data_IF_062887712211
#
_entry.id   IF_062887712211
#
_cell.length_a   1.000
_cell.length_b   1.000
_cell.length_c   1.000
_cell.angle_alpha   90.00
_cell.angle_beta   90.00
_cell.angle_gamma   90.00
#
_symmetry.space_group_name_H-M   'P 1'
#
loop_
_entity.id
_entity.type
_entity.pdbx_description
1 polymer ?
#
# COMPACT_ATOMS: atom_id res chain seq x y z
N UNK A 1 7.17 -31.68 0.63
CA UNK A 1 8.11 -30.83 0.62
C UNK A 1 7.27 -29.53 1.51
N UNK A 2 7.27 -29.45 2.40
CA UNK A 2 6.67 -28.61 3.47
C UNK A 2 7.03 -27.26 2.97
N UNK A 3 5.15 -26.34 3.07
CA UNK A 3 4.92 -25.42 2.19
C UNK A 3 6.00 -24.19 3.19
N UNK A 4 7.21 -23.67 2.80
CA UNK A 4 7.27 -22.70 4.13
C UNK A 4 6.26 -21.54 3.85
N UNK A 5 5.00 -21.70 4.57
CA UNK A 5 4.05 -20.50 4.62
C UNK A 5 4.56 -19.52 4.80
N UNK A 6 4.73 -18.68 3.93
CA UNK A 6 5.42 -17.31 3.36
C UNK A 6 4.60 -16.46 4.15
N UNK A 7 5.21 -15.81 4.89
CA UNK A 7 4.61 -14.63 5.98
C UNK A 7 3.65 -13.52 4.84
N UNK A 8 2.79 -13.48 5.50
CA UNK A 8 1.53 -12.48 4.62
C UNK A 8 2.18 -11.24 4.67
N UNK A 9 2.21 -10.39 4.11
CA UNK A 9 2.58 -9.14 3.40
C UNK A 9 1.57 -8.34 3.44
N UNK A 10 1.66 -7.12 4.81
CA UNK A 10 0.79 -6.53 4.42
C UNK A 10 1.18 -4.87 4.15
N UNK A 11 1.17 -4.38 3.15
CA UNK A 11 1.81 -3.16 2.37
C UNK A 11 0.62 -2.30 2.40
N UNK A 12 1.63 -0.99 3.09
CA UNK A 12 0.63 0.48 2.95
C UNK A 12 1.44 1.24 2.03
N UNK A 13 0.91 2.34 0.82
CA UNK A 13 1.09 3.29 0.46
C UNK A 13 0.53 4.67 0.48
N UNK A 14 0.90 5.10 1.51
CA UNK A 14 0.50 6.73 2.27
C UNK A 14 1.17 7.49 0.93
N UNK A 15 0.36 8.25 -0.19
CA UNK A 15 0.40 9.15 -1.05
C UNK A 15 0.08 10.84 -0.16
N UNK A 16 1.44 11.63 0.47
CA UNK A 16 1.22 12.89 0.77
C UNK A 16 1.62 14.12 -0.16
N UNK A 17 0.75 14.46 -0.67
CA UNK A 17 0.96 15.90 -1.92
C UNK A 17 0.91 16.99 -0.91
N UNK A 18 -0.53 17.14 -0.16
CA UNK A 18 -0.44 18.30 0.85
C UNK A 18 -1.05 18.14 2.43
N UNK A 19 -0.67 19.32 3.06
CA UNK A 19 -0.59 19.09 4.45
C UNK A 19 -2.08 18.26 4.94
N UNK A 20 -3.21 18.57 4.29
CA UNK A 20 -5.13 18.53 3.82
C UNK A 20 -5.09 17.24 4.34
N UNK A 21 -4.37 16.29 4.21
CA UNK A 21 -4.65 14.64 4.47
C UNK A 21 -3.57 14.33 5.71
N UNK A 22 -3.81 13.91 6.99
CA UNK A 22 -2.89 13.67 7.95
C UNK A 22 -2.64 12.18 7.69
N UNK A 23 -2.04 12.12 6.51
CA UNK A 23 -1.05 10.36 6.38
C UNK A 23 -0.32 9.94 6.52
N UNK A 24 0.28 10.71 7.45
CA UNK A 24 1.52 10.63 8.84
C UNK A 24 0.84 9.86 9.92
N UNK A 25 0.01 10.64 10.37
CA UNK A 25 -0.67 10.06 11.55
C UNK A 25 -1.10 9.05 11.05
N UNK A 26 -2.15 8.36 10.42
CA UNK A 26 -2.67 7.37 9.88
C UNK A 26 -1.57 6.58 9.59
N UNK A 27 -0.25 6.56 8.99
CA UNK A 27 0.78 5.59 8.50
C UNK A 27 1.13 5.36 10.43
N UNK A 28 1.46 6.43 11.07
CA UNK A 28 1.99 6.11 12.72
C UNK A 28 1.05 5.11 13.35
N UNK A 29 -0.30 5.32 13.09
CA UNK A 29 -1.54 4.33 13.86
C UNK A 29 -1.71 3.59 13.90
N UNK A 30 -1.18 2.87 11.78
CA UNK A 30 -1.37 1.39 11.16
C UNK A 30 0.09 0.96 12.29
N UNK A 31 1.20 1.50 11.71
CA UNK A 31 2.22 0.78 12.60
C UNK A 31 1.80 0.98 14.18
N UNK A 32 1.78 1.59 14.61
CA UNK A 32 1.68 1.11 16.39
C UNK A 32 0.81 -0.03 16.39
N UNK A 33 -0.68 -0.10 15.82
CA UNK A 33 -1.67 -1.02 16.13
C UNK A 33 -0.73 -2.76 15.30
N UNK A 34 -0.08 -1.94 14.72
CA UNK A 34 0.77 -3.70 14.02
C UNK A 34 2.14 -4.05 14.83
N UNK A 35 2.48 -3.39 15.72
CA UNK A 35 3.87 -3.30 16.47
C UNK A 35 3.90 -4.77 16.94
N UNK A 36 2.94 -5.36 17.32
CA UNK A 36 2.56 -6.57 18.15
C UNK A 36 2.32 -7.76 17.39
N UNK A 37 2.30 -7.87 16.11
CA UNK A 37 2.43 -9.15 14.82
C UNK A 37 3.35 -8.93 14.04
N UNK A 38 3.84 -7.09 13.85
CA UNK A 38 5.30 -7.21 12.81
C UNK A 38 6.13 -7.72 13.69
N UNK A 39 7.52 -7.77 12.60
CA UNK A 39 9.25 -8.49 13.42
C UNK A 39 9.01 -9.47 12.92
N UNK A 40 10.58 -9.66 13.00
CA UNK A 40 11.31 -11.02 12.27
C UNK A 40 10.75 -12.39 12.70
N UNK A 41 9.94 -12.34 14.12
CA UNK A 41 9.46 -13.60 14.31
C UNK A 41 7.78 -13.75 14.15
N UNK A 42 7.25 -12.06 14.20
CA UNK A 42 6.20 -11.62 14.09
C UNK A 42 5.39 -12.59 12.89
N UNK A 43 3.83 -12.53 12.72
CA UNK A 43 2.48 -13.19 11.95
C UNK A 43 2.73 -12.85 10.99
N UNK A 44 3.11 -11.55 10.49
CA UNK A 44 3.23 -10.72 9.32
C UNK A 44 4.25 -10.01 8.87
N UNK A 45 4.94 -9.64 7.66
CA UNK A 45 5.90 -8.38 7.31
C UNK A 45 4.69 -7.48 6.87
N UNK A 46 5.13 -6.28 7.55
CA UNK A 46 4.81 -5.41 6.81
C UNK A 46 5.37 -4.06 6.36
N UNK A 47 5.35 -3.12 6.02
CA UNK A 47 5.77 -2.15 4.71
C UNK A 47 5.08 -1.06 4.65
N UNK A 48 5.98 -0.22 5.33
CA UNK A 48 5.31 1.44 5.25
C UNK A 48 6.37 1.85 4.57
N UNK A 49 7.01 2.02 3.49
CA UNK A 49 7.64 2.89 3.07
C UNK A 49 6.98 4.43 2.86
N UNK A 50 8.10 5.10 3.08
CA UNK A 50 7.65 6.44 3.61
C UNK A 50 7.83 7.43 1.78
N UNK A 51 6.96 7.98 1.22
CA UNK A 51 7.27 9.01 0.13
C UNK A 51 7.20 8.22 -1.15
N UNK A 52 6.40 6.83 -1.09
CA UNK A 52 6.02 6.07 -2.21
C UNK A 52 6.06 6.86 -3.72
N UNK A 53 6.20 6.68 -4.81
CA UNK A 53 6.06 6.97 -6.28
C UNK A 53 4.93 5.62 -6.65
N UNK A 54 4.58 5.62 -7.70
CA UNK A 54 3.08 4.24 -8.19
C UNK A 54 4.25 3.39 -8.13
N UNK A 55 4.95 3.70 -9.13
CA UNK A 55 6.37 2.84 -9.77
C UNK A 55 6.78 1.86 -8.21
N UNK A 56 7.47 2.53 -6.99
CA UNK A 56 7.47 1.84 -5.85
C UNK A 56 6.63 0.86 -5.70
N UNK A 57 5.33 0.58 -5.39
CA UNK A 57 4.28 0.27 -5.22
C UNK A 57 3.87 -0.95 -6.08
N UNK A 58 4.28 -0.99 -7.63
CA UNK A 58 4.00 -1.51 -8.28
C UNK A 58 5.55 -2.79 -8.24
N UNK A 59 6.56 -2.17 -7.80
CA UNK A 59 7.84 -3.18 -7.70
C UNK A 59 7.38 -3.46 -6.19
N UNK A 60 6.81 -3.51 -5.11
CA UNK A 60 6.76 -3.87 -4.32
C UNK A 60 5.71 -4.90 -4.35
N UNK A 61 4.25 -4.70 -5.28
CA UNK A 61 4.06 -5.93 -5.54
C UNK A 61 4.28 -6.87 -6.59
N UNK A 62 5.23 -6.80 -7.17
CA UNK A 62 5.94 -7.70 -7.81
C UNK A 62 6.98 -8.29 -6.94
N UNK A 63 7.78 -7.60 -6.22
CA UNK A 63 8.72 -8.26 -5.17
C UNK A 63 7.85 -9.55 -4.25
N UNK A 64 6.63 -8.84 -3.90
CA UNK A 64 6.03 -9.89 -2.97
C UNK A 64 4.77 -10.49 -3.88
N UNK A 65 4.72 -11.11 -4.76
CA UNK A 65 4.17 -11.87 -5.73
C UNK A 65 3.23 -13.01 -5.02
N UNK A 66 2.06 -13.15 -5.06
CA UNK A 66 1.23 -13.89 -4.18
C UNK A 66 1.12 -14.06 -2.77
N UNK A 67 2.09 -13.00 -2.12
CA UNK A 67 2.40 -12.90 -0.70
C UNK A 67 1.56 -11.61 0.21
N UNK A 68 1.35 -10.75 -0.83
CA UNK A 68 0.63 -9.51 -0.59
C UNK A 68 -1.15 -10.01 -0.23
N UNK A 69 -1.11 -10.13 1.16
CA UNK A 69 -2.70 -10.31 2.38
C UNK A 69 -3.70 -9.29 2.41
N UNK A 70 -2.57 -8.32 2.69
CA UNK A 70 -3.51 -6.64 2.76
C UNK A 70 -2.76 -5.62 1.64
N UNK A 71 -3.67 -4.77 1.21
CA UNK A 71 -3.38 -3.32 0.77
C UNK A 71 -3.71 -2.28 1.07
N UNK A 72 -3.41 -1.29 1.83
CA UNK A 72 -4.14 0.08 2.12
C UNK A 72 -3.32 1.25 1.46
N UNK A 73 -4.19 1.76 0.98
CA UNK A 73 -4.05 2.96 0.62
C UNK A 73 -4.68 4.52 1.58
N UNK A 74 -3.87 5.28 1.02
CA UNK A 74 -4.34 6.42 1.86
C UNK A 74 -4.34 7.75 0.65
N UNK A 75 -4.49 8.76 0.49
CA UNK A 75 -4.11 10.07 -0.33
C UNK A 75 -5.40 10.38 -1.27
N UNK A 76 -5.29 11.23 -2.15
CA UNK A 76 -6.01 11.88 -2.75
C UNK A 76 -6.66 10.81 -4.01
N UNK A 77 -7.59 11.08 -4.12
CA UNK A 77 -8.37 10.72 -4.91
C UNK A 77 -9.43 11.16 -6.01
N UNK A 78 -9.79 11.07 -7.14
CA UNK A 78 -10.67 11.79 -7.77
C UNK A 78 -11.68 10.61 -8.37
N UNK A 79 -12.82 11.33 -8.77
CA UNK A 79 -14.06 10.15 -9.27
C UNK A 79 -13.50 8.63 -10.43
N UNK A 80 -12.45 8.94 -10.76
CA UNK A 80 -11.99 7.91 -12.10
C UNK A 80 -10.82 7.39 -11.21
N UNK A 81 -9.97 7.38 -10.15
CA UNK A 81 -8.53 6.93 -10.18
C UNK A 81 -8.05 7.73 -8.86
N UNK A 82 -7.38 6.92 -8.18
CA UNK A 82 -5.94 6.95 -7.04
C UNK A 82 -5.10 7.92 -7.36
N UNK A 83 -4.69 8.81 -6.59
CA UNK A 83 -3.43 9.30 -7.06
C UNK A 83 -2.22 9.82 -6.18
N UNK A 84 -1.22 9.30 -7.20
CA UNK A 84 0.10 9.55 -6.35
C UNK A 84 0.97 10.10 -7.42
N UNK A 85 1.97 10.34 -6.96
CA UNK A 85 3.25 10.83 -7.74
C UNK A 85 3.37 9.85 -8.82
N UNK A 86 4.09 10.06 -9.68
CA UNK A 86 4.81 9.15 -10.77
C UNK A 86 6.82 9.95 -10.56
N UNK A 87 7.66 8.94 -10.78
CA UNK A 87 8.94 9.79 -11.50
C UNK A 87 8.89 10.87 -12.10
N UNK A 88 8.06 11.23 -13.22
CA UNK A 88 8.09 12.79 -13.38
C UNK A 88 7.63 13.81 -12.49
N UNK A 89 6.89 13.50 -11.48
CA UNK A 89 6.62 14.58 -10.39
C UNK A 89 5.15 14.87 -10.51
N UNK A 90 4.28 14.48 -11.33
CA UNK A 90 3.17 14.93 -11.47
C UNK A 90 2.03 13.95 -11.04
N UNK A 91 1.28 14.32 -10.20
CA UNK A 91 0.02 13.20 -9.85
C UNK A 91 -0.36 12.56 -11.21
N UNK A 92 -0.52 11.37 -11.08
CA UNK A 92 -1.09 10.50 -12.41
C UNK A 92 -1.67 9.52 -11.98
N UNK A 93 -2.58 9.51 -12.61
CA UNK A 93 -3.68 8.09 -12.20
C UNK A 93 -3.31 6.49 -11.84
N UNK A 94 -3.47 6.20 -11.13
CA UNK A 94 -2.49 4.65 -10.48
C UNK A 94 -3.61 3.83 -11.05
N UNK A 95 -3.22 4.31 -12.16
CA UNK A 95 -4.57 2.85 -13.46
C UNK A 95 -3.65 1.71 -13.03
N UNK A 96 -2.41 1.38 -12.86
CA UNK A 96 -1.51 0.40 -12.79
C UNK A 96 -1.61 -0.37 -11.87
N UNK A 97 -2.44 0.19 -10.58
CA UNK A 97 -2.70 -0.05 -9.19
C UNK A 97 -3.59 -1.41 -9.10
N UNK A 98 -4.80 -1.09 -9.71
CA UNK A 98 -5.92 -1.88 -10.07
C UNK A 98 -5.77 -2.91 -10.43
N UNK A 99 -4.51 -3.06 -11.73
CA UNK A 99 -3.73 -3.96 -12.93
C UNK A 99 -2.91 -5.15 -11.58
N UNK A 100 -2.26 -4.44 -10.93
CA UNK A 100 -1.24 -5.11 -9.68
C UNK A 100 -2.18 -5.33 -8.75
N UNK A 101 -3.28 -4.76 -8.03
CA UNK A 101 -4.07 -5.68 -6.97
C UNK A 101 -4.89 -6.75 -7.91
N UNK A 102 -5.87 -7.00 -8.97
CA UNK A 102 -6.05 -7.68 -9.67
C UNK A 102 -4.74 -8.99 -9.70
N UNK A 103 -3.58 -8.99 -10.07
CA UNK A 103 -2.91 -10.48 -10.47
C UNK A 103 -2.60 -10.72 -9.03
N UNK A 104 -2.86 -10.21 -7.79
CA UNK A 104 -2.18 -10.61 -6.59
C UNK A 104 -3.36 -12.05 -6.16
N UNK A 105 -3.02 -12.98 -5.98
CA UNK A 105 -3.66 -14.43 -5.83
C UNK A 105 -3.54 -14.36 -4.73
N UNK A 106 -2.64 -14.04 -3.10
CA UNK A 106 -2.79 -13.78 -2.25
C UNK A 106 -3.73 -12.66 -1.63
N UNK A 107 -3.91 -11.97 -1.84
CA UNK A 107 -4.88 -10.56 -1.60
C UNK A 107 -6.35 -11.06 -0.65
N UNK A 108 -6.51 -10.69 0.14
CA UNK A 108 -7.54 -10.92 0.77
C UNK A 108 -8.37 -9.66 1.70
N UNK A 109 -8.05 -8.23 2.06
CA UNK A 109 -8.10 -7.12 2.03
C UNK A 109 -7.81 -6.29 1.73
N UNK A 110 -8.22 -5.09 0.58
CA UNK A 110 -7.95 -4.14 0.45
C UNK A 110 -9.06 -2.62 0.88
N UNK A 111 -8.21 -1.41 1.40
CA UNK A 111 -8.75 -0.39 2.17
C UNK A 111 -8.44 0.59 0.97
N UNK A 112 -8.83 1.49 0.59
CA UNK A 112 -8.61 2.73 0.21
C UNK A 112 -9.29 3.81 0.39
N UNK A 113 -8.31 4.60 1.45
CA UNK A 113 -8.70 6.02 2.12
C UNK A 113 -8.51 6.57 1.13
N UNK A 114 -9.40 7.13 -0.01
CA UNK A 114 -9.50 8.28 -0.94
C UNK A 114 -10.38 9.39 -0.32
N UNK A 115 -9.31 10.74 0.19
CA UNK A 115 -10.19 11.96 0.10
C UNK A 115 -10.79 12.04 -1.42
N UNK A 116 -12.42 12.01 -1.35
CA UNK A 116 -12.61 12.29 -2.88
C UNK A 116 -12.71 13.93 -2.79
N UNK A 117 -11.83 14.48 -3.42
CA UNK A 117 -11.92 16.18 -4.03
C UNK A 117 -12.55 16.15 -5.08
N UNK A 118 -14.45 16.20 -4.63
CA UNK A 118 -15.12 16.62 -5.64
C UNK A 118 -16.10 18.12 -4.90
#
# INVERSE_FOLDING_TARGET
MSDVQQRPVLLFAFAAEDATIQVEEEARAVEGALASVSGDEGLCKVVVPPFLKVEDVLDLFQRNRNTVAVFHYAGHANGAELLMRTAQGAGAGAAGLATSVRSQTGLKLVFLNGCSTE
#
